data_IF_045925567196
#
_entry.id   IF_045925567196
#
_cell.length_a   1.000
_cell.length_b   1.000
_cell.length_c   1.000
_cell.angle_alpha   90.00
_cell.angle_beta   90.00
_cell.angle_gamma   90.00
#
_symmetry.space_group_name_H-M   'P 1'
#
loop_
_entity.id
_entity.type
_entity.pdbx_description
1 polymer ?
#
# COMPACT_ATOMS: atom_id res chain seq x y z
N UNK A 1 -14.42 43.67 -12.16
CA UNK A 1 -13.86 42.39 -12.82
C UNK A 1 -13.83 41.69 -11.96
N UNK A 2 -14.57 40.73 -11.16
CA UNK A 2 -14.23 39.62 -10.17
C UNK A 2 -13.65 38.88 -11.24
N UNK A 3 -12.49 37.96 -10.55
CA UNK A 3 -11.70 36.97 -11.29
C UNK A 3 -12.35 35.85 -10.32
N UNK A 4 -12.79 34.81 -10.93
CA UNK A 4 -13.37 33.98 -10.06
C UNK A 4 -12.58 33.17 -10.28
N UNK A 5 -11.82 32.50 -9.50
CA UNK A 5 -10.67 31.44 -9.52
C UNK A 5 -11.56 30.26 -9.19
N UNK A 6 -11.56 29.08 -10.46
CA UNK A 6 -12.19 27.97 -10.48
C UNK A 6 -11.53 27.28 -9.04
N UNK A 7 -12.53 26.60 -8.40
CA UNK A 7 -12.00 25.36 -7.29
C UNK A 7 -11.77 24.27 -8.18
N UNK A 8 -10.78 24.04 -7.92
CA UNK A 8 -9.99 22.80 -7.70
C UNK A 8 -11.36 21.38 -7.60
N UNK A 9 -11.88 20.92 -8.39
CA UNK A 9 -12.59 19.66 -8.11
C UNK A 9 -11.40 18.63 -7.98
N UNK A 10 -11.34 18.18 -6.99
CA UNK A 10 -10.76 17.02 -6.61
C UNK A 10 -11.45 15.55 -7.48
N UNK A 11 -10.30 15.66 -8.28
CA UNK A 11 -10.92 14.18 -9.15
C UNK A 11 -11.34 13.43 -8.59
N UNK A 12 -12.46 12.60 -8.30
CA UNK A 12 -12.41 11.10 -7.46
C UNK A 12 -11.71 10.27 -8.13
N UNK A 13 -10.78 9.35 -7.57
CA UNK A 13 -9.94 8.27 -7.92
C UNK A 13 -10.49 7.05 -9.12
N UNK A 14 -10.15 6.73 -9.76
CA UNK A 14 -10.57 5.89 -10.84
C UNK A 14 -10.31 4.20 -10.68
N UNK A 15 -11.37 3.17 -10.74
CA UNK A 15 -10.95 2.08 -10.93
C UNK A 15 -9.64 1.30 -11.14
N UNK A 16 -8.84 1.90 -11.63
CA UNK A 16 -7.75 1.66 -13.24
C UNK A 16 -6.70 2.54 -11.93
N UNK A 17 -6.81 3.73 -11.88
CA UNK A 17 -5.82 3.97 -10.81
C UNK A 17 -5.95 3.28 -9.06
N UNK A 18 -6.65 2.81 -8.67
CA UNK A 18 -7.05 2.18 -7.44
C UNK A 18 -5.38 0.84 -7.96
N UNK A 19 -6.22 -0.09 -8.94
CA UNK A 19 -5.14 -1.10 -9.49
C UNK A 19 -4.09 -0.88 -9.70
N UNK A 20 -3.76 0.14 -10.15
CA UNK A 20 -2.53 0.73 -10.39
C UNK A 20 -1.21 0.88 -8.73
N UNK A 21 -2.19 1.72 -7.83
CA UNK A 21 -1.74 2.17 -6.73
C UNK A 21 -1.71 0.43 -6.08
N UNK A 22 -2.22 -1.10 -6.29
CA UNK A 22 -2.24 -2.07 -5.76
C UNK A 22 -1.39 -2.69 -6.50
N UNK A 23 -1.33 -2.67 -7.51
CA UNK A 23 -0.11 -3.74 -8.26
C UNK A 23 1.66 -2.87 -8.07
N UNK A 24 1.59 -2.16 -7.84
CA UNK A 24 2.86 -1.17 -6.92
C UNK A 24 2.86 -1.43 -5.82
N UNK A 25 2.07 -1.82 -5.03
CA UNK A 25 2.23 -2.25 -3.40
C UNK A 25 2.46 -4.02 -3.60
N UNK A 26 1.83 -4.19 -4.51
CA UNK A 26 2.11 -6.00 -4.59
C UNK A 26 3.64 -6.27 -5.13
N UNK A 27 3.96 -5.56 -6.00
CA UNK A 27 5.30 -5.36 -6.75
C UNK A 27 6.24 -5.17 -5.43
N UNK A 28 6.14 -4.45 -4.21
CA UNK A 28 6.72 -4.18 -2.78
C UNK A 28 6.71 -5.83 -1.58
N UNK A 29 5.38 -5.93 -2.06
CA UNK A 29 5.04 -7.10 -0.97
C UNK A 29 6.12 -8.58 -1.56
N UNK A 30 6.31 -8.31 -2.92
CA UNK A 30 7.15 -9.36 -3.31
C UNK A 30 8.89 -9.11 -3.21
N UNK A 31 9.32 -7.86 -3.31
CA UNK A 31 10.35 -7.85 -2.80
C UNK A 31 10.72 -7.55 -1.64
N UNK A 32 10.04 -7.47 -0.83
CA UNK A 32 10.18 -8.20 1.30
C UNK A 32 9.98 -10.12 0.78
N UNK A 33 9.09 -10.37 0.32
CA UNK A 33 9.01 -11.79 0.46
C UNK A 33 10.50 -12.36 -0.24
N UNK A 34 10.83 -12.19 -1.67
CA UNK A 34 12.29 -12.16 -1.86
C UNK A 34 12.96 -12.09 -0.99
N UNK A 35 14.01 -10.91 -0.42
CA UNK A 35 14.72 -9.94 0.39
C UNK A 35 14.49 -10.95 1.67
N UNK A 36 13.44 -11.55 2.22
CA UNK A 36 13.58 -11.98 3.26
C UNK A 36 13.73 -13.77 3.51
N UNK A 37 13.50 -14.24 2.32
CA UNK A 37 13.49 -15.59 1.90
C UNK A 37 15.70 -15.71 1.82
N UNK A 38 15.55 -14.49 1.51
CA UNK A 38 17.34 -14.79 0.80
C UNK A 38 18.38 -14.14 1.82
N UNK A 39 17.79 -13.21 2.52
CA UNK A 39 18.08 -13.03 4.19
C UNK A 39 18.21 -13.84 5.24
N UNK A 40 17.08 -14.39 5.27
CA UNK A 40 16.96 -15.50 6.71
C UNK A 40 17.65 -16.35 6.27
N UNK A 41 18.46 -16.78 4.49
CA UNK A 41 19.31 -17.91 4.71
C UNK A 41 20.54 -17.47 4.76
N UNK A 42 20.98 -16.18 4.13
CA UNK A 42 22.42 -15.94 3.85
C UNK A 42 23.38 -14.94 5.10
N UNK A 43 22.30 -14.63 5.71
CA UNK A 43 23.10 -14.23 7.46
C UNK A 43 23.35 -15.00 8.34
N UNK A 44 24.65 -15.20 8.49
CA UNK A 44 25.62 -15.76 9.24
C UNK A 44 26.26 -14.99 10.84
N UNK A 45 26.63 -16.73 11.55
CA UNK A 45 26.57 -15.90 12.98
C UNK A 45 25.41 -15.57 14.10
N UNK A 46 26.27 -16.07 15.25
CA UNK A 46 25.37 -16.80 16.48
C UNK A 46 24.39 -15.46 16.31
N UNK A 47 24.84 -13.99 16.30
CA UNK A 47 24.20 -12.99 16.79
C UNK A 47 22.68 -12.67 15.72
N UNK A 48 22.87 -12.85 14.72
CA UNK A 48 21.79 -12.75 13.78
C UNK A 48 20.92 -13.84 13.64
N UNK A 49 20.70 -15.35 14.31
CA UNK A 49 20.08 -16.17 14.55
C UNK A 49 18.40 -15.90 14.64
N UNK A 50 18.51 -15.06 15.87
CA UNK A 50 16.92 -15.23 15.74
C UNK A 50 16.74 -13.86 14.95
N UNK A 51 17.08 -13.34 14.46
CA UNK A 51 17.17 -11.77 13.32
C UNK A 51 16.24 -13.27 11.82
N UNK A 52 17.11 -13.69 11.54
CA UNK A 52 16.91 -14.85 10.34
C UNK A 52 15.64 -15.80 10.96
N UNK A 53 15.14 -15.66 12.22
CA UNK A 53 14.06 -16.55 12.36
C UNK A 53 13.03 -15.63 11.99
N UNK A 54 12.99 -14.15 12.35
CA UNK A 54 12.02 -13.55 12.37
C UNK A 54 11.55 -12.91 11.27
N UNK A 55 12.87 -12.89 9.90
CA UNK A 55 12.93 -13.09 8.83
C UNK A 55 12.05 -13.70 8.06
N UNK A 56 11.75 -15.10 8.29
CA UNK A 56 11.21 -16.36 7.97
C UNK A 56 9.70 -16.17 8.28
N UNK A 57 9.70 -15.79 8.91
CA UNK A 57 8.31 -15.57 9.90
C UNK A 57 7.29 -14.17 8.84
N UNK A 58 7.93 -13.17 8.80
CA UNK A 58 7.54 -12.36 8.13
C UNK A 58 7.82 -12.20 6.50
N UNK A 59 8.37 -13.12 5.75
CA UNK A 59 8.07 -13.86 4.87
C UNK A 59 7.01 -14.58 4.70
N UNK A 60 6.69 -14.95 5.83
CA UNK A 60 4.93 -15.63 5.73
C UNK A 60 3.75 -14.17 5.60
N UNK A 61 4.35 -13.40 6.57
CA UNK A 61 3.08 -12.42 6.37
C UNK A 61 3.40 -11.89 5.21
N UNK A 62 4.51 -11.21 4.27
CA UNK A 62 4.47 -10.54 3.11
C UNK A 62 3.49 -11.42 1.88
N UNK A 63 3.59 -12.25 2.30
CA UNK A 63 2.60 -13.75 1.67
C UNK A 63 1.02 -13.48 1.35
N UNK A 64 0.67 -13.48 2.28
CA UNK A 64 -0.86 -12.96 3.33
C UNK A 64 -1.12 -12.23 2.71
N UNK A 65 -0.23 -11.17 2.52
CA UNK A 65 -0.70 -9.75 2.15
C UNK A 65 -0.44 -9.50 0.74
N UNK A 66 0.53 -10.13 -0.14
CA UNK A 66 0.60 -10.26 -1.56
C UNK A 66 -1.18 -10.89 -1.86
N UNK A 67 -1.12 -11.72 -1.24
CA UNK A 67 -2.81 -12.41 -1.70
C UNK A 67 -3.93 -11.80 -1.67
N UNK A 68 -4.20 -11.19 -0.30
CA UNK A 68 -4.88 -10.17 -0.28
C UNK A 68 -5.01 -8.92 -1.31
N UNK A 69 -3.77 -8.65 -1.38
CA UNK A 69 -3.96 -7.69 -3.11
C UNK A 69 -4.16 -8.30 -3.95
N UNK A 70 -3.54 -9.07 -4.66
CA UNK A 70 -4.11 -9.74 -5.82
C UNK A 70 -5.40 -10.22 -5.66
N UNK A 71 -6.13 -10.81 -4.35
CA UNK A 71 -7.70 -10.72 -5.23
C UNK A 71 -7.95 -9.31 -5.26
N UNK A 72 -7.81 -7.89 -5.13
CA UNK A 72 -8.09 -7.29 -4.96
C UNK A 72 -8.01 -6.42 -6.31
N UNK A 73 -7.21 -6.82 -6.39
CA UNK A 73 -6.83 -6.64 -8.16
C UNK A 73 -7.35 -7.42 -8.87
N UNK A 74 -8.01 -8.58 -8.91
CA UNK A 74 -8.82 -9.61 -9.41
C UNK A 74 -10.20 -9.03 -9.36
N UNK A 75 -10.22 -8.96 -8.20
CA UNK A 75 -12.11 -7.94 -7.98
C UNK A 75 -12.43 -6.60 -9.05
N UNK A 76 -11.08 -5.66 -9.00
CA UNK A 76 -11.10 -4.81 -10.07
C UNK A 76 -11.45 -4.96 -11.46
N UNK A 77 -10.81 -6.40 -12.29
CA UNK A 77 -10.92 -6.74 -13.36
C UNK A 77 -9.50 -6.88 -13.76
N UNK A 78 -8.26 -6.37 -13.17
CA UNK A 78 -7.24 -6.30 -13.67
C UNK A 78 -6.32 -7.31 -13.22
N UNK A 79 -5.12 -7.52 -14.29
CA UNK A 79 -4.65 -8.37 -13.82
C UNK A 79 -2.99 -7.87 -12.56
N UNK A 80 -3.39 -8.83 -11.71
CA UNK A 80 -1.83 -8.54 -10.36
C UNK A 80 -0.52 -8.53 -11.22
N UNK A 81 0.07 -8.04 -10.73
CA UNK A 81 1.88 -7.74 -11.75
C UNK A 81 2.56 -8.90 -10.62
N UNK A 82 3.54 -9.56 -12.08
CA UNK A 82 4.63 -10.57 -11.39
C UNK A 82 5.74 -10.10 -11.32
N UNK A 83 6.25 -8.92 -11.41
CA UNK A 83 6.89 -8.33 -11.37
C UNK A 83 7.07 -7.78 -10.29
N UNK A 84 8.27 -7.87 -9.13
CA UNK A 84 8.80 -7.61 -7.87
C UNK A 84 10.01 -6.17 -7.53
N UNK A 85 9.72 -5.23 -6.72
CA UNK A 85 10.65 -4.22 -7.05
C UNK A 85 11.92 -4.57 -7.05
N UNK A 86 13.11 -4.36 -7.00
CA UNK A 86 14.33 -5.05 -7.26
C UNK A 86 15.01 -5.22 -5.95
N UNK A 87 15.25 -6.12 -5.84
CA UNK A 87 15.91 -6.49 -4.36
C UNK A 87 17.38 -6.54 -4.26
N UNK A 88 17.87 -5.65 -3.72
CA UNK A 88 19.25 -5.34 -3.30
C UNK A 88 20.08 -6.75 -2.12
N UNK A 89 21.19 -7.01 -2.46
CA UNK A 89 21.39 -8.28 -1.53
C UNK A 89 23.21 -8.14 -1.34
N UNK A 90 23.95 -8.31 -0.24
CA UNK A 90 24.99 -7.91 0.28
C UNK A 90 25.83 -9.26 0.99
N UNK A 91 27.02 -9.23 0.85
CA UNK A 91 27.55 -10.38 2.02
C UNK A 91 27.81 -10.16 3.31
N UNK A 92 27.42 -8.75 3.79
CA UNK A 92 27.15 -7.87 4.76
C UNK A 92 26.11 -8.10 5.51
N UNK A 93 25.62 -8.81 6.26
CA UNK A 93 24.84 -8.66 7.33
C UNK A 93 23.97 -7.49 7.65
N UNK A 94 24.80 -6.36 7.82
CA UNK A 94 24.86 -5.56 8.38
C UNK A 94 24.42 -4.37 6.99
N UNK A 95 24.44 -4.65 5.95
CA UNK A 95 24.58 -3.84 4.70
C UNK A 95 23.07 -4.27 4.26
N UNK A 96 22.36 -5.67 4.43
CA UNK A 96 21.25 -6.46 3.79
C UNK A 96 20.10 -5.90 5.29
N UNK A 97 20.21 -5.63 6.45
CA UNK A 97 19.50 -5.62 7.13
C UNK A 97 19.66 -3.79 7.15
N UNK A 98 20.19 -3.18 6.74
CA UNK A 98 20.03 -1.80 6.17
C UNK A 98 19.20 -1.62 5.03
N UNK A 99 19.60 -2.32 3.78
CA UNK A 99 18.28 -2.62 2.69
C UNK A 99 16.87 -2.89 3.04
N UNK A 100 16.76 -3.83 4.00
CA UNK A 100 15.51 -3.96 4.73
C UNK A 100 15.03 -2.91 5.44
N UNK A 101 14.94 -2.11 6.68
CA UNK A 101 14.94 -1.26 6.83
C UNK A 101 14.63 0.05 6.27
N UNK A 102 15.34 0.64 4.84
CA UNK A 102 14.77 1.30 4.14
C UNK A 102 13.76 1.01 2.91
N UNK A 103 13.53 -0.62 2.70
CA UNK A 103 12.46 -0.72 2.36
C UNK A 103 11.20 -1.05 3.09
N UNK A 104 11.20 -1.00 4.29
CA UNK A 104 10.27 -0.83 5.06
C UNK A 104 9.90 0.61 5.60
N UNK A 105 10.74 1.55 5.61
CA UNK A 105 10.33 2.78 5.70
C UNK A 105 10.05 3.49 4.16
N UNK A 106 10.24 3.01 3.40
CA UNK A 106 10.10 3.45 1.97
C UNK A 106 8.40 3.09 2.13
N UNK A 107 8.09 1.67 2.56
CA UNK A 107 6.54 0.97 2.16
C UNK A 107 5.72 1.89 3.52
N UNK A 108 6.14 2.36 4.69
CA UNK A 108 4.92 3.52 5.58
C UNK A 108 4.82 4.58 5.13
N UNK A 109 6.41 4.92 4.27
CA UNK A 109 5.69 6.29 3.95
C UNK A 109 5.12 6.33 2.57
N UNK A 110 4.79 5.39 1.75
CA UNK A 110 3.67 5.05 0.94
C UNK A 110 2.39 4.82 1.28
N UNK A 111 2.52 3.72 2.40
CA UNK A 111 1.02 3.63 3.57
C UNK A 111 0.23 4.78 3.87
N UNK A 112 1.00 5.96 4.26
CA UNK A 112 0.94 7.18 5.16
C UNK A 112 -0.07 8.27 4.23
N UNK A 113 0.86 8.40 2.97
CA UNK A 113 0.80 9.30 2.04
C UNK A 113 -0.91 8.67 1.06
N UNK A 114 -0.80 7.25 1.43
CA UNK A 114 -2.19 6.70 0.54
C UNK A 114 -3.48 6.91 1.40
N UNK A 115 -3.07 6.39 2.78
CA UNK A 115 -3.67 6.63 3.65
C UNK A 115 -4.43 7.74 3.92
N UNK A 116 -3.46 8.93 3.62
CA UNK A 116 -4.06 10.56 3.85
C UNK A 116 -5.22 10.48 2.74
N UNK A 117 -4.96 10.19 1.36
CA UNK A 117 -5.89 10.53 0.49
C UNK A 117 -7.10 9.00 0.48
N UNK A 118 -6.64 8.28 0.88
CA UNK A 118 -7.88 7.23 1.01
C UNK A 118 -9.29 7.64 2.21
N UNK A 119 -8.51 8.95 3.14
CA UNK A 119 -9.36 9.15 4.32
C UNK A 119 -10.37 10.42 3.76
N UNK A 120 -9.79 10.89 3.10
CA UNK A 120 -10.00 12.41 1.88
C UNK A 120 -11.50 11.76 1.21
N UNK A 121 -11.09 10.89 0.95
CA UNK A 121 -12.15 10.35 -0.07
C UNK A 121 -12.85 9.94 1.01
N UNK A 122 -12.86 9.19 2.17
CA UNK A 122 -14.10 8.56 2.56
C UNK A 122 -14.89 9.54 3.50
N UNK A 123 -14.30 10.82 3.82
CA UNK A 123 -15.03 12.25 4.13
C UNK A 123 -15.94 12.69 3.23
N UNK A 124 -15.28 12.82 2.06
CA UNK A 124 -16.03 13.51 1.20
C UNK A 124 -17.47 12.51 0.46
N UNK A 125 -17.35 10.95 0.91
CA UNK A 125 -18.52 10.22 0.65
C UNK A 125 -19.16 10.93 1.76
N UNK A 126 -19.23 11.08 2.83
CA UNK A 126 -19.66 11.00 4.47
C UNK A 126 -20.33 12.43 3.98
N UNK A 127 -19.88 13.33 3.89
CA UNK A 127 -20.41 14.68 3.29
C UNK A 127 -21.39 14.69 2.54
N UNK A 128 -21.15 13.72 1.13
CA UNK A 128 -22.20 13.82 0.17
C UNK A 128 -23.30 13.09 0.83
N UNK A 129 -23.03 12.34 1.47
CA UNK A 129 -24.39 11.27 2.07
C UNK A 129 -25.28 12.08 3.28
N UNK A 130 -24.69 13.28 3.83
CA UNK A 130 -25.36 13.96 4.61
C UNK A 130 -26.16 15.29 4.08
N UNK A 131 -25.53 15.64 3.02
CA UNK A 131 -26.28 16.65 2.38
C UNK A 131 -27.36 16.06 1.42
N UNK A 132 -27.41 15.22 0.96
CA UNK A 132 -28.81 14.23 0.34
C UNK A 132 -29.57 14.13 1.37
N UNK A 133 -29.45 13.61 2.66
CA UNK A 133 -30.22 13.34 4.02
C UNK A 133 -30.78 14.71 4.69
N UNK A 134 -30.32 15.34 4.46
CA UNK A 134 -30.61 17.20 4.64
C UNK A 134 -31.89 17.36 3.59
N UNK A 135 -31.24 16.86 2.64
CA UNK A 135 -32.38 17.65 1.42
C UNK A 135 -33.74 17.00 1.56
N UNK A 136 -33.79 15.57 1.71
CA UNK A 136 -35.16 14.70 1.61
C UNK A 136 -35.89 14.60 2.65
N UNK A 137 -35.55 15.68 3.86
CA UNK A 137 -36.43 15.75 5.19
C UNK A 137 -36.89 17.05 5.11
N UNK A 138 -36.55 17.88 4.05
CA UNK A 138 -37.50 19.38 3.61
C UNK A 138 -38.59 18.66 2.52
N UNK A 139 -38.99 18.22 2.26
CA UNK A 139 -39.78 17.69 1.16
C UNK A 139 -41.16 16.91 2.34
N UNK A 140 -41.24 16.96 3.18
CA UNK A 140 -42.60 16.01 3.57
C UNK A 140 -42.87 17.39 5.00
N UNK A 141 -42.94 18.68 5.07
CA UNK A 141 -43.63 19.31 5.57
C UNK A 141 -44.71 20.23 4.40
N UNK A 142 -45.54 19.66 4.23
CA UNK A 142 -47.02 20.24 3.48
C UNK A 142 -48.12 19.23 3.81
#
# INVERSE_FOLDING_TARGET
MSNQKPSGEKKAISRDQVADLLNENLSREYQAIISYVVYSQVLKGAEYMSIADQLEIHAQQKLKHALIISRQIDYLGKMPTVSPKPVRTSEKAKEMLRFDLENENETIRNYRERGQKRCDVVALRFNKGRSLAAASSRSRIT
#
